data_IF_785626534498
#
_entry.id   IF_785626534498
#
_cell.length_a   1.000
_cell.length_b   1.000
_cell.length_c   1.000
_cell.angle_alpha   90.00
_cell.angle_beta   90.00
_cell.angle_gamma   90.00
#
_symmetry.space_group_name_H-M   'P 1'
#
loop_
_entity.id
_entity.type
_entity.pdbx_description
1 polymer ?
#
# COMPACT_ATOMS: atom_id res chain seq x y z
N UNK A 1 22.67 4.15 -10.75
CA UNK A 1 22.19 3.87 -9.30
C UNK A 1 22.45 1.89 -8.75
N UNK A 2 22.87 2.12 -7.88
CA UNK A 2 22.68 0.81 -7.51
C UNK A 2 21.49 0.29 -6.76
N UNK A 3 20.40 -0.63 -7.27
CA UNK A 3 19.53 -1.04 -6.43
C UNK A 3 19.34 -1.31 -5.41
N UNK A 4 17.82 -0.86 -4.29
CA UNK A 4 18.38 -0.53 -2.82
C UNK A 4 17.97 -2.40 -2.71
N UNK A 5 18.51 -2.41 -1.76
CA UNK A 5 18.37 -4.07 -1.05
C UNK A 5 16.72 -4.49 -0.45
N UNK A 6 16.30 -5.26 -0.80
CA UNK A 6 15.11 -6.21 -0.90
C UNK A 6 15.23 -7.48 -0.30
N UNK A 7 14.70 -7.62 0.73
CA UNK A 7 15.06 -9.40 1.44
C UNK A 7 13.95 -9.34 2.03
N UNK A 8 13.77 -10.80 2.70
CA UNK A 8 12.64 -11.31 3.46
C UNK A 8 13.03 -11.00 5.07
N UNK A 9 11.84 -10.22 5.52
CA UNK A 9 11.62 -9.58 6.67
C UNK A 9 12.13 -11.16 7.78
N UNK A 10 12.82 -10.78 8.76
CA UNK A 10 13.41 -11.44 10.03
C UNK A 10 13.14 -10.93 11.07
N UNK A 11 12.66 -11.62 12.38
CA UNK A 11 13.21 -10.65 13.94
C UNK A 11 14.55 -10.09 14.47
N UNK A 12 15.20 -11.65 13.71
CA UNK A 12 16.13 -11.64 13.85
C UNK A 12 17.60 -10.76 13.65
N UNK A 13 17.00 -9.68 12.30
CA UNK A 13 17.85 -9.00 11.47
C UNK A 13 17.87 -8.02 12.25
N UNK A 14 19.06 -7.06 12.76
CA UNK A 14 18.93 -5.71 13.03
C UNK A 14 18.22 -4.88 12.09
N UNK A 15 17.39 -3.99 12.73
CA UNK A 15 16.59 -2.56 12.11
C UNK A 15 17.76 -1.35 11.54
N UNK A 16 17.41 -0.95 10.21
CA UNK A 16 18.01 0.15 10.14
C UNK A 16 17.05 1.30 9.83
N UNK A 17 17.55 2.55 10.29
CA UNK A 17 16.44 3.80 9.73
C UNK A 17 15.61 4.15 8.66
N UNK A 18 16.73 3.41 7.91
CA UNK A 18 15.75 4.26 6.10
C UNK A 18 15.51 2.97 5.41
N UNK A 19 14.92 1.79 6.04
CA UNK A 19 14.19 0.38 6.21
C UNK A 19 12.36 1.24 6.31
N UNK A 20 12.10 0.13 5.34
CA UNK A 20 10.60 0.33 5.29
C UNK A 20 10.04 -1.24 4.56
N UNK A 21 8.50 -1.12 4.73
CA UNK A 21 8.61 -3.24 4.66
C UNK A 21 6.90 -3.05 3.79
N UNK A 22 6.96 -4.46 3.01
CA UNK A 22 6.10 -4.01 1.83
C UNK A 22 5.19 -5.91 1.96
N UNK A 23 4.36 -5.78 2.32
CA UNK A 23 3.14 -7.23 2.23
C UNK A 23 3.68 -8.11 1.47
N UNK A 24 3.85 -9.25 1.79
CA UNK A 24 4.04 -10.15 0.76
C UNK A 24 2.73 -11.13 0.25
N UNK A 25 2.30 -11.45 1.58
CA UNK A 25 0.99 -12.49 1.25
C UNK A 25 -0.38 -11.81 1.23
N UNK A 26 -1.75 -12.49 0.90
CA UNK A 26 -3.16 -11.69 0.83
C UNK A 26 -3.15 -11.04 0.00
N UNK A 27 -4.69 -10.91 -0.63
CA UNK A 27 -4.84 -9.35 -1.67
C UNK A 27 -4.23 -8.40 -1.44
N UNK A 28 -3.61 -8.03 -0.09
CA UNK A 28 -2.81 -6.48 -0.13
C UNK A 28 -1.60 -6.76 -0.17
N UNK A 29 -0.83 -7.57 -1.06
CA UNK A 29 0.50 -7.80 -1.31
C UNK A 29 1.06 -6.62 -2.11
N UNK A 30 2.25 -6.49 -1.57
CA UNK A 30 2.70 -4.86 -2.29
C UNK A 30 1.92 -3.68 -1.12
N UNK A 31 1.06 -4.19 -0.36
CA UNK A 31 1.22 -2.67 0.46
C UNK A 31 2.41 -2.08 0.95
N UNK A 32 2.92 -1.10 1.35
CA UNK A 32 3.76 -0.50 2.14
C UNK A 32 3.34 -0.13 3.74
N UNK A 33 4.17 -1.15 4.65
CA UNK A 33 3.61 -0.88 6.24
C UNK A 33 4.90 -0.24 6.76
N UNK A 34 4.80 0.30 8.04
CA UNK A 34 5.76 1.21 9.12
C UNK A 34 6.46 0.18 9.63
N UNK A 35 5.34 -0.93 10.60
CA UNK A 35 5.47 -1.99 11.09
C UNK A 35 5.95 -3.22 10.24
N UNK A 36 6.70 -3.96 10.36
CA UNK A 36 7.38 -5.03 10.16
C UNK A 36 6.15 -6.24 10.49
N UNK A 37 5.88 -7.25 9.99
CA UNK A 37 5.63 -8.66 9.82
C UNK A 37 6.11 -9.82 9.82
N UNK A 38 5.39 -11.03 10.32
CA UNK A 38 5.77 -11.91 9.81
C UNK A 38 6.13 -12.56 7.66
N UNK A 39 4.72 -11.37 7.35
CA UNK A 39 4.40 -12.13 5.65
C UNK A 39 5.13 -10.52 5.22
N UNK A 40 6.04 -9.93 5.15
CA UNK A 40 6.70 -8.74 4.40
C UNK A 40 8.11 -9.02 3.98
N UNK A 41 8.18 -8.27 3.37
CA UNK A 41 9.70 -7.77 2.55
C UNK A 41 10.40 -6.69 3.29
N UNK A 42 11.19 -6.51 3.18
CA UNK A 42 12.03 -4.95 3.63
C UNK A 42 12.91 -4.47 2.48
N UNK A 43 12.69 -3.11 2.82
CA UNK A 43 13.33 -2.64 1.82
C UNK A 43 14.30 -1.33 1.96
N UNK A 44 15.84 -1.68 2.14
CA UNK A 44 16.66 -0.95 2.63
C UNK A 44 17.05 -0.08 1.74
N UNK A 45 16.95 1.51 2.17
CA UNK A 45 17.06 2.46 1.11
C UNK A 45 18.62 2.95 1.74
N UNK A 46 18.81 3.90 1.44
CA UNK A 46 20.20 5.01 1.63
C UNK A 46 20.29 6.31 2.28
N UNK A 47 19.19 6.88 1.92
CA UNK A 47 18.72 7.98 2.57
C UNK A 47 17.20 8.12 2.69
N UNK A 48 16.42 8.77 2.95
CA UNK A 48 15.31 9.04 3.37
C UNK A 48 14.56 9.89 1.93
N UNK A 49 15.30 10.61 1.09
CA UNK A 49 14.33 10.61 -0.51
C UNK A 49 14.62 9.58 -1.01
N UNK A 50 15.83 8.59 -1.12
CA UNK A 50 15.11 7.35 -1.40
C UNK A 50 14.06 6.57 -0.84
N UNK A 51 13.89 6.27 0.16
CA UNK A 51 13.07 5.93 1.01
C UNK A 51 11.29 6.51 0.22
N UNK A 52 11.71 7.87 0.54
CA UNK A 52 10.28 8.53 0.05
C UNK A 52 9.66 8.07 -1.53
N UNK A 53 10.95 7.94 -2.53
CA UNK A 53 10.41 7.65 -3.88
C UNK A 53 9.88 6.09 -3.89
N UNK A 54 10.74 4.78 -3.00
CA UNK A 54 9.76 3.72 -3.21
C UNK A 54 8.73 3.63 -2.38
N UNK A 55 8.61 4.06 -1.44
CA UNK A 55 7.40 4.36 -0.69
C UNK A 55 6.12 4.90 -1.15
N UNK A 56 6.75 5.81 -1.81
CA UNK A 56 5.10 6.39 -2.56
C UNK A 56 5.00 5.46 -4.08
N UNK A 57 6.14 4.87 -4.44
CA UNK A 57 5.96 4.12 -5.88
C UNK A 57 5.41 2.74 -5.22
N UNK A 58 5.75 2.06 -4.27
CA UNK A 58 4.82 0.85 -3.91
C UNK A 58 3.62 1.17 -3.23
N UNK A 59 3.02 2.54 -2.84
CA UNK A 59 1.89 2.66 -2.12
C UNK A 59 0.93 2.96 -4.02
N UNK A 60 1.39 4.04 -4.94
CA UNK A 60 0.16 3.41 -6.25
C UNK A 60 0.35 2.07 -6.54
N UNK A 61 1.50 1.61 -6.61
CA UNK A 61 1.42 -0.32 -7.30
C UNK A 61 0.25 -1.22 -6.61
N UNK A 62 0.51 -0.27 -5.40
CA UNK A 62 -0.69 -1.64 -4.39
C UNK A 62 -2.05 -0.65 -4.77
N UNK A 63 -2.49 0.39 -4.64
CA UNK A 63 -3.71 1.53 -5.01
C UNK A 63 -4.00 0.43 -5.83
N UNK A 64 -3.76 0.60 -7.11
CA UNK A 64 -4.03 -0.02 -8.76
C UNK A 64 -3.81 -1.09 -8.97
N UNK A 65 -3.65 -1.95 -8.01
CA UNK A 65 -3.70 -3.76 -7.99
C UNK A 65 -2.60 -4.04 -8.98
N UNK A 66 -1.70 -3.51 -9.34
CA UNK A 66 -0.53 -4.24 -10.29
C UNK A 66 0.29 -5.43 -9.60
N UNK A 67 0.06 -5.88 -8.49
CA UNK A 67 0.69 -6.81 -8.17
C UNK A 67 -0.38 -7.56 -7.82
N UNK A 68 -1.43 -8.03 -8.67
CA UNK A 68 -2.39 -9.06 -8.62
C UNK A 68 -2.27 -9.80 -9.88
N UNK A 69 -1.54 -9.66 -10.82
CA UNK A 69 -1.09 -10.18 -11.79
C UNK A 69 0.24 -11.36 -11.64
N UNK A 70 0.90 -11.05 -10.13
CA UNK A 70 2.10 -11.79 -9.60
C UNK A 70 1.71 -12.98 -8.55
N UNK A 71 0.38 -12.74 -7.81
CA UNK A 71 -0.12 -13.85 -6.86
C UNK A 71 -0.98 -14.57 -7.29
N UNK A 72 -0.11 -16.09 -6.76
CA UNK A 72 -0.04 -17.06 -6.93
C UNK A 72 -0.26 -17.86 -5.18
N UNK A 73 -0.62 -19.13 -5.56
CA UNK A 73 -1.15 -19.88 -4.47
C UNK A 73 -2.48 -19.76 -4.18
N UNK A 74 -3.34 -20.76 -3.94
CA UNK A 74 -4.63 -21.14 -3.95
C UNK A 74 -5.49 -20.32 -2.51
N UNK A 75 -5.23 -21.01 -1.88
CA UNK A 75 -5.65 -20.47 -0.32
C UNK A 75 -5.42 -18.92 0.48
N UNK A 76 -3.93 -19.03 0.16
CA UNK A 76 -3.46 -17.58 0.54
C UNK A 76 -2.64 -17.31 0.00
N UNK A 77 -3.07 -16.09 -1.52
CA UNK A 77 -2.28 -15.79 -2.27
C UNK A 77 -0.62 -14.87 -1.92
N UNK A 78 0.18 -15.04 -2.43
CA UNK A 78 1.29 -14.50 -2.24
C UNK A 78 1.94 -14.60 -3.28
N UNK A 79 3.18 -13.13 -3.20
CA UNK A 79 3.83 -12.44 -4.03
C UNK A 79 5.21 -13.04 -4.13
N UNK A 80 6.79 -14.24 -5.28
CA UNK A 80 7.73 -14.36 -4.73
C UNK A 80 8.62 -13.12 -4.41
N UNK A 81 9.47 -13.07 -3.72
CA UNK A 81 10.55 -11.98 -3.63
C UNK A 81 11.40 -11.38 -4.52
N UNK A 82 11.45 -12.41 -5.71
CA UNK A 82 12.00 -12.54 -7.50
C UNK A 82 11.54 -11.24 -8.25
N UNK A 83 9.84 -12.25 -8.17
CA UNK A 83 9.04 -11.46 -9.15
C UNK A 83 9.01 -9.75 -8.45
N UNK A 84 8.24 -9.68 -7.63
CA UNK A 84 8.32 -8.15 -6.55
C UNK A 84 9.38 -7.66 -6.76
N UNK A 85 10.66 -8.20 -6.99
CA UNK A 85 12.11 -7.10 -7.17
C UNK A 85 12.16 -7.20 -8.43
N UNK A 86 11.83 -7.29 -9.37
CA UNK A 86 11.85 -7.39 -10.92
C UNK A 86 11.19 -6.09 -10.89
N UNK A 87 9.90 -6.52 -10.98
CA UNK A 87 8.59 -5.70 -11.14
C UNK A 87 8.98 -4.29 -10.86
N UNK A 88 9.39 -4.25 -9.22
CA UNK A 88 9.64 -2.66 -8.50
C UNK A 88 10.83 -2.22 -9.21
N UNK A 89 12.09 -2.79 -9.62
CA UNK A 89 13.12 -1.98 -10.47
C UNK A 89 12.93 -1.58 -11.43
N UNK A 90 11.90 -2.67 -12.46
CA UNK A 90 11.48 -2.01 -13.59
C UNK A 90 10.16 -0.25 -13.43
N UNK A 91 9.75 -0.22 -12.84
CA UNK A 91 8.49 0.24 -12.21
C UNK A 91 9.17 1.81 -11.53
N UNK A 92 10.67 1.56 -11.35
CA UNK A 92 11.24 2.90 -10.37
C UNK A 92 12.40 3.47 -11.64
N UNK A 93 12.86 2.58 -12.59
CA UNK A 93 13.51 2.56 -13.75
C UNK A 93 12.45 3.49 -15.01
N UNK A 94 10.96 3.36 -15.09
CA UNK A 94 10.36 3.31 -15.85
C UNK A 94 9.63 5.22 -14.77
N UNK A 95 10.05 4.95 -13.57
CA UNK A 95 9.58 6.60 -12.92
C UNK A 95 10.66 7.12 -13.16
N UNK A 96 11.56 7.45 -13.47
CA UNK A 96 12.31 8.26 -13.46
C UNK A 96 12.87 9.65 -14.63
N UNK A 97 12.47 10.46 -13.81
CA UNK A 97 12.44 11.87 -14.49
C UNK A 97 10.45 12.09 -14.12
N UNK A 98 10.04 11.51 -13.52
CA UNK A 98 9.01 11.40 -13.69
C UNK A 98 8.63 11.49 -11.80
N UNK A 99 9.40 11.81 -10.86
CA UNK A 99 9.38 10.88 -9.59
C UNK A 99 8.39 12.13 -9.01
N UNK A 100 8.82 13.88 -9.10
CA UNK A 100 8.11 14.65 -8.63
C UNK A 100 6.37 14.86 -9.05
N UNK A 101 6.44 14.36 -10.29
CA UNK A 101 4.97 14.52 -10.55
C UNK A 101 3.87 13.16 -9.95
N UNK A 102 4.55 12.06 -10.03
CA UNK A 102 4.37 10.99 -9.52
C UNK A 102 3.68 10.98 -8.05
N UNK A 103 4.47 11.83 -7.49
CA UNK A 103 4.59 11.83 -5.85
C UNK A 103 3.44 12.83 -5.78
N UNK A 104 2.90 13.82 -6.66
CA UNK A 104 2.13 14.92 -6.27
C UNK A 104 0.94 14.34 -6.60
N UNK A 105 0.64 13.39 -7.43
CA UNK A 105 -0.48 12.41 -7.80
C UNK A 105 -0.66 11.56 -6.65
N UNK A 106 0.31 10.87 -6.29
CA UNK A 106 0.16 9.83 -5.03
C UNK A 106 -0.95 10.39 -3.66
N UNK A 107 -0.23 11.74 -3.58
CA UNK A 107 -0.80 12.96 -2.56
C UNK A 107 -1.85 13.40 -3.02
N UNK A 108 -2.28 13.38 -4.18
CA UNK A 108 -3.91 14.04 -4.25
C UNK A 108 -5.25 12.57 -4.25
N UNK A 109 -4.12 11.53 -4.71
CA UNK A 109 -5.25 10.50 -4.63
C UNK A 109 -5.49 10.04 -3.18
N UNK A 110 -4.45 10.45 -1.85
CA UNK A 110 -4.62 9.92 -0.40
C UNK A 110 -5.91 10.76 -0.33
N UNK A 111 -5.99 12.38 -0.65
CA UNK A 111 -6.61 13.42 0.11
C UNK A 111 -8.28 13.00 -0.71
N UNK A 112 -7.85 12.40 -2.01
CA UNK A 112 -9.40 11.90 -2.86
C UNK A 112 -10.09 10.80 -1.77
N UNK A 113 -9.52 9.57 -1.47
CA UNK A 113 -9.43 8.26 -0.30
C UNK A 113 -9.82 9.20 1.09
N UNK A 114 -9.61 10.04 1.56
CA UNK A 114 -10.05 10.49 2.81
C UNK A 114 -11.90 10.88 2.70
N UNK A 115 -11.90 12.15 1.23
CA UNK A 115 -13.00 12.44 0.56
C UNK A 115 -14.40 11.35 0.61
N UNK A 116 -13.35 10.70 0.09
CA UNK A 116 -14.24 9.37 -0.53
C UNK A 116 -15.11 8.76 1.24
N UNK A 117 -14.09 8.13 1.89
CA UNK A 117 -14.67 8.23 3.39
C UNK A 117 -15.75 8.65 4.02
N UNK A 118 -15.20 10.09 4.59
CA UNK A 118 -16.11 10.92 4.79
C UNK A 118 -17.86 10.60 3.90
N UNK A 119 -17.68 10.74 2.55
CA UNK A 119 -19.28 10.69 2.04
C UNK A 119 -19.55 9.43 2.34
N UNK A 120 -19.25 8.36 2.61
CA UNK A 120 -19.22 6.86 2.99
C UNK A 120 -19.86 7.06 4.29
N UNK A 121 -19.12 7.72 5.02
CA UNK A 121 -19.73 8.24 6.69
C UNK A 121 -21.31 9.00 6.48
N UNK A 122 -21.25 9.65 5.71
CA UNK A 122 -22.20 10.72 5.52
C UNK A 122 -23.93 10.10 5.15
N UNK A 123 -23.44 9.16 4.09
CA UNK A 123 -24.62 8.21 3.62
C UNK A 123 -24.80 7.21 4.74
N UNK A 124 -24.14 6.57 5.16
CA UNK A 124 -24.71 6.21 6.29
C UNK A 124 -25.49 6.55 7.54
N UNK A 125 -24.83 7.79 8.08
CA UNK A 125 -25.08 8.53 8.87
C UNK A 125 -27.12 9.07 8.10
N UNK A 126 -27.52 8.82 7.15
CA UNK A 126 -28.43 9.64 6.49
C UNK A 126 -29.70 8.50 6.58
N UNK A 127 -28.55 7.66 6.26
CA UNK A 127 -29.40 5.87 6.10
C UNK A 127 -30.08 5.78 7.55
N UNK A 128 -29.29 5.45 8.58
CA UNK A 128 -29.80 5.85 10.11
C UNK A 128 -31.04 6.74 10.54
N UNK A 129 -30.46 8.07 9.98
CA UNK A 129 -31.96 8.82 10.14
C UNK A 129 -33.32 8.63 9.40
N UNK A 130 -32.94 8.17 8.22
CA UNK A 130 -34.09 8.01 7.50
C UNK A 130 -34.95 6.52 8.24
N UNK A 131 -34.80 5.24 8.80
CA UNK A 131 -34.74 4.70 9.92
C UNK A 131 -35.49 5.36 10.76
N UNK A 132 -34.74 5.74 11.90
CA UNK A 132 -35.34 6.45 13.06
C UNK A 132 -36.24 7.63 12.74
N UNK A 133 -36.81 8.36 11.68
CA UNK A 133 -37.45 9.00 11.14
C UNK A 133 -38.62 8.34 10.89
N UNK A 134 -38.91 6.61 10.14
CA UNK A 134 -39.78 5.45 10.37
C UNK A 134 -40.43 5.29 11.14
N UNK A 135 -39.01 4.55 12.22
CA UNK A 135 -39.52 3.79 13.63
C UNK A 135 -40.13 4.54 14.54
N UNK A 136 -39.82 5.95 14.45
CA UNK A 136 -40.63 6.62 15.52
C UNK A 136 -42.38 6.61 15.48
N UNK A 137 -42.99 6.32 14.47
CA UNK A 137 -44.32 5.95 14.15
C UNK A 137 -44.80 4.64 13.82
N UNK A 138 -44.05 4.01 14.31
CA UNK A 138 -44.23 2.23 14.46
C UNK A 138 -44.26 1.90 15.85
N UNK A 139 -45.30 1.47 16.32
CA UNK A 139 -45.68 0.61 18.00
C UNK A 139 -44.36 -0.54 17.63
N UNK A 140 -43.79 -0.33 19.32
CA UNK A 140 -42.90 -1.46 19.27
C UNK A 140 -44.17 -2.75 19.38
#
# INVERSE_FOLDING_TARGET
MKAVKIFTYNPKNPQSEFEFYALCKGLNSGKPLDIPCPNCFVISCRNVEEMDIYRSLLFGLWQTKSFHQFLIGSVIPYIRIGDFKSFVFEQVTHLKGKEKAFKKDVQNSKVLEQKERQLYEQLRLISELKRIYIARHLKR
#
